data_IF_319439938288
#
_entry.id   IF_319439938288
#
_cell.length_a   1.000
_cell.length_b   1.000
_cell.length_c   1.000
_cell.angle_alpha   90.00
_cell.angle_beta   90.00
_cell.angle_gamma   90.00
#
_symmetry.space_group_name_H-M   'P 1'
#
loop_
_entity.id
_entity.type
_entity.pdbx_description
1 polymer ?
#
# COMPACT_ATOMS: atom_id res chain seq x y z
N UNK A 1 -28.39 -13.81 32.61
CA UNK A 1 -27.69 -14.71 31.52
C UNK A 1 -27.85 -13.75 30.35
N UNK A 2 -26.71 -13.50 30.26
CA UNK A 2 -26.46 -12.39 28.88
C UNK A 2 -26.09 -13.61 27.80
N UNK A 3 -26.68 -12.91 26.39
CA UNK A 3 -27.18 -14.13 25.39
C UNK A 3 -25.14 -14.22 25.11
N UNK A 4 -25.02 -15.30 24.93
CA UNK A 4 -23.86 -15.79 24.02
C UNK A 4 -23.27 -14.59 22.46
N UNK A 5 -22.17 -14.48 21.84
CA UNK A 5 -21.54 -13.95 21.43
C UNK A 5 -22.50 -14.82 20.22
N UNK A 6 -22.69 -14.35 18.91
CA UNK A 6 -23.33 -14.90 17.83
C UNK A 6 -21.85 -14.94 17.33
N UNK A 7 -21.49 -16.83 16.61
CA UNK A 7 -20.36 -16.96 16.11
C UNK A 7 -20.49 -16.24 14.50
N UNK A 8 -19.36 -15.59 14.08
CA UNK A 8 -19.34 -14.94 12.90
C UNK A 8 -18.91 -16.03 11.82
N UNK A 9 -19.66 -16.30 10.82
CA UNK A 9 -19.43 -17.01 9.69
C UNK A 9 -18.21 -16.10 8.95
N UNK A 10 -17.29 -17.11 8.16
CA UNK A 10 -16.04 -16.47 7.49
C UNK A 10 -16.46 -16.92 6.45
N UNK A 11 -16.24 -15.29 5.08
CA UNK A 11 -16.46 -15.24 3.75
C UNK A 11 -15.63 -15.77 2.94
N UNK A 12 -15.77 -15.94 2.17
CA UNK A 12 -14.63 -16.19 1.08
C UNK A 12 -13.94 -14.82 0.51
N UNK A 13 -14.32 -13.81 0.78
CA UNK A 13 -13.72 -12.34 1.04
C UNK A 13 -12.94 -12.03 2.30
N UNK A 14 -12.83 -13.13 3.32
CA UNK A 14 -11.44 -13.20 4.45
C UNK A 14 -10.54 -13.88 4.26
N UNK A 15 -10.80 -14.89 3.19
CA UNK A 15 -9.89 -15.62 2.74
C UNK A 15 -9.04 -15.35 1.94
N UNK A 16 -9.55 -14.80 1.20
CA UNK A 16 -8.73 -14.24 -0.04
C UNK A 16 -8.14 -12.67 0.43
N UNK A 17 -8.65 -12.06 1.49
CA UNK A 17 -8.34 -10.81 2.21
C UNK A 17 -6.70 -11.66 2.50
N UNK A 18 -6.97 -12.36 3.59
CA UNK A 18 -5.52 -13.33 4.36
C UNK A 18 -4.70 -13.54 3.48
N UNK A 19 -4.88 -14.56 2.12
CA UNK A 19 -3.77 -14.55 1.30
C UNK A 19 -3.50 -14.14 0.66
N UNK A 20 -3.97 -12.77 0.25
CA UNK A 20 -3.34 -11.51 -0.72
C UNK A 20 -2.69 -10.62 0.29
N UNK A 21 -2.62 -11.04 1.21
CA UNK A 21 -1.53 -10.12 2.86
C UNK A 21 -0.53 -11.15 2.68
N UNK A 22 -0.69 -12.64 2.68
CA UNK A 22 0.38 -13.79 2.92
C UNK A 22 1.43 -13.65 1.46
N UNK A 23 0.93 -12.84 0.57
CA UNK A 23 1.68 -13.05 -1.07
C UNK A 23 1.06 -14.42 -1.80
N UNK A 24 -0.37 -14.82 -1.61
CA UNK A 24 -0.72 -16.27 -2.33
C UNK A 24 -1.95 -15.86 -3.06
N UNK A 25 -2.02 -16.34 -4.35
CA UNK A 25 -2.96 -15.94 -5.29
C UNK A 25 -4.10 -16.60 -5.25
N UNK A 26 -5.28 -16.50 -5.58
CA UNK A 26 -6.52 -17.07 -4.89
C UNK A 26 -6.97 -18.15 -5.40
N UNK A 27 -5.92 -18.38 -6.97
CA UNK A 27 -6.38 -19.56 -7.41
C UNK A 27 -5.18 -20.93 -7.09
N UNK A 28 -4.13 -20.39 -6.17
CA UNK A 28 -3.62 -21.51 -5.48
C UNK A 28 -4.32 -21.99 -3.76
N UNK A 29 -4.89 -21.01 -3.17
CA UNK A 29 -6.21 -21.15 -2.37
C UNK A 29 -6.79 -21.83 -2.75
N UNK A 30 -7.53 -21.30 -3.63
CA UNK A 30 -8.42 -22.58 -4.61
C UNK A 30 -8.14 -24.04 -4.87
N UNK A 31 -6.73 -24.29 -5.43
CA UNK A 31 -5.93 -25.25 -5.60
C UNK A 31 -5.97 -25.80 -4.67
N UNK A 32 -5.50 -25.55 -3.31
CA UNK A 32 -5.31 -26.21 -1.71
C UNK A 32 -6.36 -26.75 -1.78
N UNK A 33 -7.62 -25.91 -1.35
CA UNK A 33 -8.73 -26.37 -1.31
C UNK A 33 -9.43 -27.34 -1.45
N UNK A 34 -8.72 -27.25 -2.68
CA UNK A 34 -9.92 -28.40 -3.76
C UNK A 34 -8.69 -30.15 -3.50
N UNK A 35 -7.26 -29.47 -3.37
CA UNK A 35 -6.84 -31.22 -3.44
C UNK A 35 -7.30 -31.38 -1.86
N UNK A 36 -7.19 -30.59 -0.87
CA UNK A 36 -7.31 -30.83 0.27
C UNK A 36 -8.92 -31.77 0.47
N UNK A 37 -9.53 -31.21 0.24
CA UNK A 37 -11.26 -31.72 -0.24
C UNK A 37 -11.07 -33.20 -1.00
N UNK A 38 -10.11 -33.47 -1.46
CA UNK A 38 -9.83 -34.50 -2.53
C UNK A 38 -8.94 -35.84 -1.43
N UNK A 39 -8.21 -34.94 -0.63
CA UNK A 39 -7.38 -36.11 -0.12
C UNK A 39 -8.39 -36.55 1.24
N UNK A 40 -9.12 -35.80 1.54
CA UNK A 40 -10.24 -36.20 2.71
C UNK A 40 -11.34 -36.97 2.45
N UNK A 41 -11.81 -36.90 0.68
CA UNK A 41 -12.54 -37.95 0.52
C UNK A 41 -12.05 -39.08 0.06
N UNK A 42 -10.54 -39.51 -0.18
CA UNK A 42 -10.50 -40.52 -0.58
C UNK A 42 -9.94 -41.01 1.14
N UNK A 43 -9.66 -40.74 2.10
CA UNK A 43 -9.49 -41.45 3.60
C UNK A 43 -10.47 -41.54 4.18
N UNK A 44 -11.88 -40.96 3.60
CA UNK A 44 -13.02 -41.75 4.16
C UNK A 44 -13.78 -42.83 3.11
N UNK A 45 -13.27 -43.01 2.28
CA UNK A 45 -13.56 -44.02 1.34
C UNK A 45 -12.54 -45.50 1.36
N UNK A 46 -11.75 -44.93 1.95
CA UNK A 46 -11.26 -45.98 2.60
C UNK A 46 -11.38 -47.26 3.97
N UNK A 47 -12.55 -46.66 4.70
CA UNK A 47 -12.51 -46.75 6.19
C UNK A 47 -14.02 -46.84 6.04
N UNK A 48 -14.51 -48.64 5.42
CA UNK A 48 -15.28 -49.19 4.85
C UNK A 48 -15.33 -50.17 5.77
N UNK A 49 -15.39 -50.12 7.06
CA UNK A 49 -15.57 -51.35 7.87
C UNK A 49 -15.51 -51.14 10.19
N UNK A 50 -16.28 -50.24 10.14
CA UNK A 50 -16.04 -49.55 12.01
C UNK A 50 -17.44 -48.88 12.14
N UNK A 51 -17.91 -48.79 13.11
CA UNK A 51 -18.75 -48.26 13.86
C UNK A 51 -18.23 -46.63 13.81
N UNK A 52 -18.54 -45.51 13.21
CA UNK A 52 -18.03 -44.53 13.57
C UNK A 52 -19.20 -43.60 13.20
N UNK A 53 -19.33 -42.62 14.34
CA UNK A 53 -20.47 -41.73 14.01
C UNK A 53 -19.64 -40.70 13.08
N UNK A 54 -20.52 -40.67 11.99
CA UNK A 54 -20.14 -39.25 10.57
C UNK A 54 -19.37 -37.99 11.59
N UNK A 55 -18.34 -38.01 11.01
CA UNK A 55 -17.59 -36.26 11.26
C UNK A 55 -18.56 -35.64 10.77
N UNK A 56 -19.17 -34.71 10.62
CA UNK A 56 -19.54 -33.75 9.48
C UNK A 56 -18.36 -33.89 8.57
N UNK A 57 -18.43 -33.80 7.16
CA UNK A 57 -17.46 -33.74 6.61
C UNK A 57 -16.63 -32.08 6.46
N UNK A 58 -17.67 -31.25 6.82
CA UNK A 58 -18.03 -29.93 7.03
C UNK A 58 -16.27 -29.25 8.21
N UNK A 59 -16.00 -30.19 9.03
CA UNK A 59 -15.19 -29.44 10.01
C UNK A 59 -13.47 -29.81 9.31
N UNK A 60 -13.37 -30.97 8.53
CA UNK A 60 -12.38 -31.11 7.73
C UNK A 60 -12.10 -30.28 6.81
N UNK A 61 -12.59 -30.20 6.07
CA UNK A 61 -12.18 -29.23 4.95
C UNK A 61 -11.53 -27.68 5.57
N UNK A 62 -12.54 -27.00 6.40
CA UNK A 62 -11.61 -25.81 6.84
C UNK A 62 -10.21 -26.18 7.71
N UNK A 63 -10.30 -26.92 8.74
CA UNK A 63 -9.17 -27.83 9.04
C UNK A 63 -7.58 -28.02 8.53
N UNK A 64 -8.01 -28.80 7.34
CA UNK A 64 -7.35 -28.79 6.01
C UNK A 64 -6.73 -27.77 5.44
N UNK A 65 -7.40 -27.10 4.96
CA UNK A 65 -6.86 -25.59 4.35
C UNK A 65 -6.12 -24.71 5.33
N UNK A 66 -6.42 -24.43 6.34
CA UNK A 66 -5.49 -23.93 7.62
C UNK A 66 -4.48 -25.22 7.57
N UNK A 67 -4.75 -26.36 7.76
CA UNK A 67 -3.24 -27.34 8.04
C UNK A 67 -2.52 -27.07 6.83
N UNK A 68 -3.07 -27.28 5.40
CA UNK A 68 -2.31 -26.96 4.05
C UNK A 68 -1.32 -25.66 4.12
N UNK A 69 -2.47 -24.62 4.52
CA UNK A 69 -1.33 -23.39 4.86
C UNK A 69 -0.44 -23.24 6.00
N UNK A 70 -0.31 -24.11 6.91
CA UNK A 70 0.27 -23.96 7.78
C UNK A 70 1.63 -24.46 7.78
N UNK A 71 1.51 -25.98 6.89
CA UNK A 71 2.43 -26.84 5.94
C UNK A 71 3.53 -25.90 5.13
N UNK A 72 2.82 -24.53 4.34
CA UNK A 72 3.01 -23.72 3.43
C UNK A 72 3.86 -22.66 4.51
N UNK A 73 3.85 -22.67 5.61
CA UNK A 73 4.68 -21.41 6.46
C UNK A 73 3.80 -20.80 6.90
N UNK A 74 2.78 -21.00 6.72
CA UNK A 74 1.66 -19.63 7.45
C UNK A 74 0.95 -19.97 9.03
N UNK A 75 1.92 -18.76 9.67
CA UNK A 75 1.23 -19.58 11.08
C UNK A 75 -0.58 -18.38 10.82
N UNK A 76 -1.55 -19.31 11.31
CA UNK A 76 -3.03 -18.34 10.91
C UNK A 76 -3.64 -19.44 12.17
N UNK A 77 -3.81 -18.62 13.24
CA UNK A 77 -4.34 -18.33 14.45
C UNK A 77 -6.04 -17.87 14.13
N UNK A 78 -6.76 -18.68 13.59
CA UNK A 78 -8.13 -18.71 13.73
C UNK A 78 -9.18 -18.76 14.41
N UNK A 79 -10.05 -18.17 15.47
CA UNK A 79 -10.80 -18.78 16.34
C UNK A 79 -12.05 -18.36 15.73
N UNK A 80 -12.95 -19.53 16.06
CA UNK A 80 -14.28 -19.16 15.85
C UNK A 80 -14.88 -18.42 14.80
N UNK A 81 -14.97 -19.68 13.72
CA UNK A 81 -15.38 -19.49 12.50
C UNK A 81 -15.62 -20.61 11.70
N UNK A 82 -17.40 -20.48 11.17
CA UNK A 82 -18.43 -21.57 10.90
C UNK A 82 -17.82 -21.09 9.42
N UNK A 83 -18.14 -22.28 8.60
CA UNK A 83 -18.18 -22.81 7.07
C UNK A 83 -19.49 -22.59 7.07
N UNK A 84 -20.06 -22.41 5.77
CA UNK A 84 -21.35 -22.53 5.71
C UNK A 84 -21.67 -22.75 3.74
N UNK A 85 -21.72 -24.01 3.49
CA UNK A 85 -21.54 -24.39 1.85
C UNK A 85 -23.06 -23.99 1.42
N UNK A 86 -23.79 -23.65 1.91
CA UNK A 86 -25.31 -23.51 1.45
C UNK A 86 -25.14 -21.91 0.45
N UNK A 87 -23.80 -21.24 0.34
CA UNK A 87 -23.15 -20.47 -0.88
C UNK A 87 -22.78 -21.02 -1.70
N UNK A 88 -22.78 -22.07 -2.06
CA UNK A 88 -21.91 -22.58 -3.34
C UNK A 88 -22.64 -23.93 -4.03
N UNK A 89 -23.05 -23.69 -5.19
CA UNK A 89 -23.99 -24.91 -6.36
C UNK A 89 -22.65 -25.76 -6.71
N UNK A 90 -22.16 -26.98 -5.93
CA UNK A 90 -21.42 -28.01 -7.06
C UNK A 90 -21.70 -28.78 -8.05
N UNK A 91 -21.47 -29.84 -8.93
CA UNK A 91 -21.93 -30.43 -9.68
C UNK A 91 -22.16 -31.76 -9.30
N UNK A 92 -22.72 -33.00 -9.66
CA UNK A 92 -23.08 -34.03 -9.25
C UNK A 92 -21.91 -35.21 -8.89
N UNK A 93 -20.48 -34.78 -9.41
CA UNK A 93 -19.19 -35.01 -9.21
C UNK A 93 -18.82 -34.97 -7.60
N UNK A 94 -19.31 -33.22 -7.19
CA UNK A 94 -19.02 -32.78 -6.24
C UNK A 94 -17.40 -31.64 -6.27
N UNK A 95 -17.54 -31.48 -7.59
CA UNK A 95 -16.72 -30.39 -7.82
C UNK A 95 -17.55 -28.91 -8.09
N UNK A 96 -16.61 -27.76 -7.70
CA UNK A 96 -17.36 -26.57 -7.99
C UNK A 96 -17.08 -26.00 -9.35
N UNK A 97 -19.10 -26.17 -9.52
CA UNK A 97 -19.42 -25.83 -11.19
C UNK A 97 -18.60 -24.64 -11.53
N UNK A 98 -17.47 -24.51 -12.59
CA UNK A 98 -17.11 -23.70 -13.43
C UNK A 98 -18.13 -22.34 -13.80
N UNK A 99 -19.47 -22.54 -13.32
CA UNK A 99 -20.43 -21.00 -13.57
C UNK A 99 -20.19 -20.01 -12.45
N UNK A 100 -19.58 -20.47 -11.42
CA UNK A 100 -19.61 -19.93 -10.40
C UNK A 100 -18.67 -18.21 -10.67
N UNK A 101 -17.46 -18.48 -10.94
CA UNK A 101 -17.02 -16.87 -11.92
C UNK A 101 -17.72 -16.01 -12.47
N UNK A 102 -18.67 -16.85 -13.29
CA UNK A 102 -19.39 -15.54 -14.05
C UNK A 102 -20.67 -15.45 -13.56
N UNK A 103 -21.52 -16.04 -12.97
CA UNK A 103 -22.88 -15.70 -12.44
C UNK A 103 -22.89 -14.47 -11.42
N UNK A 104 -21.62 -14.91 -10.48
CA UNK A 104 -20.98 -13.52 -9.40
C UNK A 104 -21.17 -12.12 -10.45
N UNK A 105 -20.96 -11.94 -11.64
CA UNK A 105 -20.53 -10.52 -12.37
C UNK A 105 -21.92 -10.45 -12.49
N UNK A 106 -22.68 -10.74 -12.80
CA UNK A 106 -24.56 -10.84 -13.10
C UNK A 106 -25.08 -10.34 -11.68
N UNK A 107 -24.72 -10.97 -10.47
CA UNK A 107 -25.76 -11.09 -9.52
C UNK A 107 -25.35 -9.75 -8.66
N UNK A 108 -24.04 -9.01 -8.53
CA UNK A 108 -23.60 -8.31 -8.50
C UNK A 108 -24.53 -6.94 -8.57
N UNK A 109 -25.30 -7.17 -10.05
CA UNK A 109 -25.95 -5.68 -10.50
C UNK A 109 -27.14 -5.45 -9.69
N UNK A 110 -28.15 -6.73 -9.19
CA UNK A 110 -29.21 -6.55 -9.26
C UNK A 110 -29.51 -6.92 -7.41
N UNK A 111 -28.60 -7.25 -6.56
CA UNK A 111 -29.01 -7.65 -5.48
C UNK A 111 -29.08 -6.04 -4.33
N UNK A 112 -30.22 -5.89 -4.47
CA UNK A 112 -30.49 -4.78 -3.10
C UNK A 112 -30.22 -5.66 -1.84
N UNK A 113 -28.98 -5.99 -1.64
CA UNK A 113 -28.69 -5.92 0.03
C UNK A 113 -28.74 -4.43 0.87
N UNK A 114 -30.26 -5.07 1.70
CA UNK A 114 -30.24 -3.55 2.99
C UNK A 114 -29.45 -3.82 3.60
N UNK A 115 -28.34 -2.34 3.88
CA UNK A 115 -27.53 -2.47 3.79
C UNK A 115 -27.40 -1.18 4.98
N UNK A 116 -26.97 -2.22 6.57
CA UNK A 116 -27.14 -1.58 7.91
C UNK A 116 -25.72 -2.34 8.55
N UNK A 117 -25.33 -3.37 7.86
CA UNK A 117 -23.85 -3.69 8.15
C UNK A 117 -22.94 -3.14 7.97
N UNK A 118 -22.68 -1.82 8.59
CA UNK A 118 -21.06 -0.90 8.57
C UNK A 118 -20.19 -2.34 9.54
N UNK A 119 -19.64 -3.16 9.06
CA UNK A 119 -18.54 -3.64 9.49
C UNK A 119 -17.60 -2.70 9.32
N UNK A 120 -17.18 -1.94 10.90
CA UNK A 120 -15.97 -1.03 11.02
C UNK A 120 -14.73 -2.28 10.79
N UNK A 121 -14.03 -2.21 10.38
CA UNK A 121 -12.81 -3.06 10.54
C UNK A 121 -12.08 -2.64 11.16
N UNK A 122 -12.32 -2.98 12.81
CA UNK A 122 -11.36 -2.39 13.60
C UNK A 122 -9.98 -3.29 12.83
N UNK A 123 -8.97 -2.79 12.09
CA UNK A 123 -7.96 -3.05 11.68
C UNK A 123 -7.41 -3.90 12.97
N UNK A 124 -6.77 -5.06 13.31
CA UNK A 124 -6.19 -5.56 14.25
C UNK A 124 -4.43 -5.23 14.41
N UNK A 125 -4.53 -4.49 15.47
CA UNK A 125 -2.84 -3.61 15.69
C UNK A 125 -2.11 -5.01 15.06
N UNK A 126 -0.97 -4.34 14.21
CA UNK A 126 -0.13 -4.97 13.45
C UNK A 126 1.09 -5.82 14.48
N UNK A 127 1.16 -6.82 15.21
CA UNK A 127 2.21 -7.58 15.72
C UNK A 127 3.15 -6.87 15.57
N UNK A 128 3.70 -6.64 16.79
CA UNK A 128 4.09 -4.97 16.91
C UNK A 128 5.81 -5.58 16.99
N UNK A 129 6.67 -5.11 15.20
CA UNK A 129 7.98 -5.22 15.60
C UNK A 129 8.69 -4.49 17.38
N UNK A 130 9.68 -5.19 17.69
CA UNK A 130 10.01 -4.93 19.52
C UNK A 130 9.84 -3.60 19.59
N UNK A 131 9.93 -2.64 20.65
CA UNK A 131 9.29 -1.72 21.05
C UNK A 131 10.62 -0.46 20.36
N UNK A 132 10.04 0.54 19.55
CA UNK A 132 10.56 1.81 18.90
C UNK A 132 11.36 2.21 19.74
N UNK A 133 12.19 2.87 20.13
CA UNK A 133 13.14 3.51 21.11
C UNK A 133 12.93 5.21 20.75
N UNK A 134 12.19 5.65 21.49
CA UNK A 134 11.99 7.13 21.45
C UNK A 134 13.55 7.95 21.07
N UNK A 135 13.60 8.70 19.87
CA UNK A 135 14.79 9.00 19.61
C UNK A 135 14.48 11.06 19.60
N UNK A 136 15.23 11.54 19.78
CA UNK A 136 15.35 13.13 19.56
C UNK A 136 15.43 12.91 17.93
N UNK A 137 15.12 14.05 17.40
CA UNK A 137 14.94 14.72 16.07
C UNK A 137 16.38 14.27 15.24
N UNK A 138 17.33 15.16 16.04
CA UNK A 138 18.70 14.90 15.42
C UNK A 138 19.17 13.31 15.49
N UNK A 139 18.57 12.14 16.08
CA UNK A 139 19.37 11.07 16.22
C UNK A 139 18.39 10.46 15.37
N UNK A 140 16.95 10.87 15.07
CA UNK A 140 16.54 10.10 14.10
C UNK A 140 17.17 10.50 12.48
N UNK A 141 17.54 11.61 12.24
CA UNK A 141 18.40 12.03 11.06
C UNK A 141 19.19 11.13 11.04
N UNK A 142 20.24 11.16 11.87
CA UNK A 142 21.43 10.71 11.81
C UNK A 142 21.14 9.11 11.76
N UNK A 143 20.48 8.12 12.23
CA UNK A 143 19.85 7.03 12.22
C UNK A 143 19.15 6.95 10.68
N UNK A 144 18.71 7.56 9.88
CA UNK A 144 18.27 7.64 8.83
C UNK A 144 19.21 7.95 7.68
N UNK A 145 20.19 8.88 7.71
CA UNK A 145 21.22 9.29 7.28
C UNK A 145 21.97 7.90 6.94
N UNK A 146 22.69 7.52 8.46
CA UNK A 146 23.23 6.04 8.67
C UNK A 146 22.94 4.73 7.63
N UNK A 147 21.39 4.68 8.05
CA UNK A 147 20.65 3.28 7.13
C UNK A 147 20.65 3.34 5.44
N UNK A 148 20.54 4.94 5.39
CA UNK A 148 20.67 5.40 3.87
C UNK A 148 21.71 5.08 2.88
N UNK A 149 23.12 5.26 3.57
CA UNK A 149 24.27 4.85 3.32
C UNK A 149 24.81 3.19 3.10
N UNK A 150 24.08 2.69 4.29
CA UNK A 150 24.14 1.36 4.11
C UNK A 150 23.28 0.37 3.38
N UNK A 151 22.10 0.92 2.95
CA UNK A 151 21.60 0.94 1.70
C UNK A 151 21.79 0.74 0.22
N UNK A 152 22.55 2.33 0.17
CA UNK A 152 23.15 2.48 -1.19
C UNK A 152 24.68 1.76 -1.22
N UNK A 153 24.90 1.18 -0.27
CA UNK A 153 26.52 0.41 -0.17
C UNK A 153 26.05 -0.94 -0.67
N UNK A 154 24.81 -1.25 -0.46
CA UNK A 154 24.14 -2.95 -0.38
C UNK A 154 23.64 -2.83 -1.58
N UNK A 155 22.86 -1.83 -2.18
CA UNK A 155 22.66 -1.63 -3.96
C UNK A 155 23.79 -2.13 -4.58
N UNK A 156 24.52 -1.22 -4.41
CA UNK A 156 26.17 -0.89 -4.91
C UNK A 156 26.59 -2.47 -5.34
N UNK A 157 26.59 -3.16 -3.98
CA UNK A 157 27.10 -4.24 -3.87
C UNK A 157 26.32 -5.69 -4.89
N UNK A 158 24.95 -4.97 -4.86
CA UNK A 158 24.14 -6.05 -5.92
C UNK A 158 24.42 -5.89 -7.02
N UNK A 159 24.31 -4.53 -7.61
CA UNK A 159 24.29 -4.38 -8.95
C UNK A 159 25.98 -5.00 -9.37
N UNK A 160 27.11 -4.64 -8.58
CA UNK A 160 28.13 -4.98 -8.97
C UNK A 160 28.33 -6.94 -8.69
N UNK A 161 27.37 -7.57 -8.57
CA UNK A 161 27.04 -8.95 -7.89
C UNK A 161 26.22 -9.55 -9.14
N UNK A 162 25.84 -8.48 -9.54
CA UNK A 162 24.44 -9.08 -11.01
C UNK A 162 25.36 -8.55 -12.04
N UNK A 163 26.01 -8.04 -12.21
CA UNK A 163 26.80 -7.58 -12.99
C UNK A 163 28.04 -8.69 -13.35
N UNK A 164 28.80 -9.75 -12.54
CA UNK A 164 29.07 -10.55 -11.85
C UNK A 164 29.28 -11.35 -13.01
N UNK A 165 27.65 -11.77 -12.52
CA UNK A 165 26.63 -12.92 -12.58
C UNK A 165 26.03 -12.95 -14.32
N UNK A 166 26.03 -11.79 -14.75
CA UNK A 166 25.87 -11.20 -16.22
C UNK A 166 26.71 -11.13 -17.23
N UNK A 167 28.10 -10.88 -16.51
CA UNK A 167 29.56 -11.39 -17.47
C UNK A 167 29.93 -12.75 -17.01
N UNK A 168 28.90 -13.48 -17.34
CA UNK A 168 30.44 -14.76 -18.31
C UNK A 168 30.68 -14.55 -19.61
N UNK A 169 32.54 -14.72 -19.47
CA UNK A 169 32.99 -15.05 -20.41
C UNK A 169 32.43 -15.70 -21.90
N UNK A 170 31.16 -16.04 -21.71
CA UNK A 170 30.85 -16.90 -23.01
C UNK A 170 29.80 -15.59 -23.94
N UNK A 171 29.07 -14.45 -23.06
CA UNK A 171 28.39 -13.75 -23.29
C UNK A 171 28.97 -12.35 -24.00
N UNK A 172 30.25 -12.47 -23.98
CA UNK A 172 31.24 -11.40 -24.75
C UNK A 172 31.60 -12.30 -25.54
N UNK A 173 32.09 -13.32 -26.10
CA UNK A 173 32.28 -14.22 -27.30
C UNK A 173 31.50 -14.27 -28.07
N UNK A 174 30.02 -14.21 -27.54
CA UNK A 174 28.70 -14.45 -27.99
C UNK A 174 28.92 -13.06 -28.71
N UNK A 175 28.21 -12.35 -28.49
CA UNK A 175 28.05 -10.57 -29.14
C UNK A 175 29.03 -10.29 -29.90
N UNK A 176 30.81 -11.16 -29.86
CA UNK A 176 31.64 -10.79 -31.17
C UNK A 176 31.81 -11.70 -32.13
N UNK A 177 30.97 -12.91 -31.72
CA UNK A 177 30.71 -14.24 -32.90
C UNK A 177 29.33 -13.45 -33.78
N UNK A 178 28.04 -13.10 -32.70
CA UNK A 178 27.10 -12.43 -33.20
C UNK A 178 27.52 -11.00 -34.05
N UNK A 179 28.28 -10.17 -33.81
CA UNK A 179 28.96 -9.02 -34.72
C UNK A 179 29.29 -9.12 -35.63
N UNK A 180 30.12 -10.66 -36.15
CA UNK A 180 30.99 -11.09 -37.26
C UNK A 180 29.85 -11.96 -38.15
N UNK A 181 28.84 -12.35 -37.66
CA UNK A 181 27.30 -13.12 -38.04
C UNK A 181 26.75 -12.04 -39.06
N UNK A 182 26.46 -10.85 -38.25
CA UNK A 182 25.89 -9.87 -38.89
C UNK A 182 26.50 -8.82 -40.67
N UNK A 183 27.42 -9.18 -40.57
CA UNK A 183 28.44 -8.26 -41.42
C UNK A 183 28.30 -10.12 -42.49
N UNK A 184 27.70 -10.57 -42.60
CA UNK A 184 27.28 -11.71 -43.30
C UNK A 184 26.01 -12.18 -43.75
N UNK A 185 24.84 -11.90 -43.17
CA UNK A 185 23.45 -12.66 -43.40
C UNK A 185 22.76 -11.56 -43.82
N UNK A 186 22.65 -10.68 -44.38
CA UNK A 186 21.42 -9.22 -44.52
C UNK A 186 20.29 -10.33 -45.62
N UNK A 187 20.36 -12.09 -45.96
CA UNK A 187 19.11 -12.31 -46.71
C UNK A 187 18.62 -13.42 -46.47
N UNK A 188 17.40 -13.22 -45.78
CA UNK A 188 16.18 -14.32 -46.06
C UNK A 188 16.35 -15.19 -44.74
N UNK A 189 14.51 -15.81 -44.51
CA UNK A 189 14.04 -16.68 -43.77
C UNK A 189 14.18 -16.68 -42.31
N UNK A 190 12.42 -17.06 -41.69
CA UNK A 190 12.41 -18.00 -40.53
C UNK A 190 12.91 -17.52 -39.31
N UNK A 191 14.18 -17.63 -39.14
CA UNK A 191 14.67 -16.59 -38.20
C UNK A 191 14.48 -15.44 -37.50
N UNK A 192 13.87 -15.00 -38.09
CA UNK A 192 12.95 -13.90 -38.03
C UNK A 192 12.25 -14.09 -37.03
N UNK A 193 11.57 -14.83 -36.74
CA UNK A 193 10.66 -15.45 -35.92
C UNK A 193 11.06 -15.82 -34.29
N UNK A 194 12.47 -16.32 -34.54
CA UNK A 194 13.45 -16.88 -33.05
C UNK A 194 13.88 -15.42 -33.31
N UNK A 195 14.11 -14.52 -34.06
CA UNK A 195 14.56 -13.19 -33.44
C UNK A 195 13.70 -12.36 -32.84
N UNK A 196 12.59 -12.49 -32.83
CA UNK A 196 11.50 -11.89 -32.32
C UNK A 196 11.22 -12.72 -30.68
N UNK A 197 10.94 -14.09 -30.59
CA UNK A 197 11.24 -14.66 -29.72
C UNK A 197 12.52 -14.77 -28.29
N UNK A 198 13.58 -14.56 -29.12
CA UNK A 198 14.51 -13.85 -28.32
C UNK A 198 14.80 -12.36 -27.65
N UNK A 199 14.03 -11.14 -28.30
CA UNK A 199 14.12 -10.15 -27.99
C UNK A 199 12.60 -9.99 -26.88
N UNK A 200 11.66 -10.59 -26.90
CA UNK A 200 10.49 -10.75 -25.95
C UNK A 200 11.36 -11.42 -24.52
N UNK A 201 12.04 -12.45 -24.71
CA UNK A 201 12.63 -13.05 -23.53
C UNK A 201 13.69 -12.16 -22.77
N UNK A 202 14.54 -11.04 -24.14
CA UNK A 202 15.57 -9.89 -23.36
C UNK A 202 14.84 -9.10 -22.51
N UNK A 203 13.43 -8.58 -23.36
CA UNK A 203 12.95 -7.45 -23.00
C UNK A 203 12.32 -8.49 -21.59
N UNK A 204 11.77 -9.35 -21.42
CA UNK A 204 11.41 -9.76 -20.42
C UNK A 204 12.14 -9.75 -19.03
N UNK A 205 13.44 -10.32 -19.58
CA UNK A 205 14.69 -10.22 -17.69
C UNK A 205 14.30 -8.84 -17.48
N UNK A 206 14.67 -7.46 -18.96
CA UNK A 206 14.74 -6.51 -18.45
C UNK A 206 13.56 -5.96 -17.52
N UNK A 207 12.60 -6.02 -17.66
CA UNK A 207 11.89 -5.72 -16.76
C UNK A 207 11.71 -6.47 -15.44
N UNK A 208 11.64 -7.61 -15.49
CA UNK A 208 12.01 -8.58 -14.19
C UNK A 208 13.24 -7.57 -13.80
N UNK A 209 14.50 -7.49 -13.78
CA UNK A 209 15.38 -6.75 -13.65
C UNK A 209 14.89 -5.16 -13.07
N UNK A 210 14.26 -4.71 -13.79
CA UNK A 210 13.49 -3.38 -13.35
C UNK A 210 12.69 -3.49 -12.21
N UNK A 211 11.83 -4.51 -12.10
CA UNK A 211 10.39 -4.90 -10.72
C UNK A 211 11.28 -5.19 -9.79
N UNK A 212 13.01 -6.26 -9.76
CA UNK A 212 13.54 -6.71 -8.77
C UNK A 212 14.32 -5.15 -8.38
N UNK A 213 14.41 -3.95 -8.86
CA UNK A 213 15.45 -2.61 -8.40
C UNK A 213 14.03 -1.94 -7.53
N UNK A 214 13.12 -1.99 -8.31
CA UNK A 214 12.16 -1.43 -7.25
C UNK A 214 11.40 -1.86 -6.35
N UNK A 215 11.41 -3.50 -6.10
CA UNK A 215 11.05 -3.98 -4.77
C UNK A 215 12.18 -3.97 -3.78
N UNK A 216 13.59 -3.72 -4.04
CA UNK A 216 14.65 -3.32 -3.15
C UNK A 216 14.50 -1.75 -3.07
N UNK A 217 14.06 -1.28 -4.11
CA UNK A 217 14.14 0.39 -3.42
C UNK A 217 12.67 0.75 -2.29
N UNK A 218 11.86 0.13 -2.45
CA UNK A 218 10.51 -0.38 -1.71
C UNK A 218 10.72 -0.90 -0.16
N UNK A 219 11.76 -1.51 -0.46
CA UNK A 219 11.77 -2.29 0.73
C UNK A 219 13.14 -1.75 2.05
N UNK A 220 13.87 -1.02 1.19
CA UNK A 220 14.90 0.12 1.77
C UNK A 220 13.90 1.82 2.53
N UNK A 221 13.14 1.69 1.65
CA UNK A 221 12.27 2.96 2.06
C UNK A 221 11.00 2.68 3.37
N UNK A 222 10.70 1.30 3.09
CA UNK A 222 10.01 0.73 4.20
C UNK A 222 11.04 0.87 5.85
N UNK A 223 12.33 0.12 5.42
CA UNK A 223 13.46 -0.08 6.50
C UNK A 223 13.22 1.58 7.48
N UNK A 224 13.66 2.61 6.27
CA UNK A 224 13.98 4.03 6.53
C UNK A 224 12.51 4.48 7.64
N UNK A 225 11.29 4.05 6.82
CA UNK A 225 10.05 4.85 7.73
C UNK A 225 10.04 3.93 8.78
N UNK A 226 10.52 2.87 9.01
CA UNK A 226 10.24 2.39 10.62
C UNK A 226 11.61 3.20 11.77
N UNK A 227 12.31 3.70 11.76
CA UNK A 227 12.97 5.10 12.25
C UNK A 227 11.72 5.96 12.67
N UNK A 228 11.39 6.37 11.65
CA UNK A 228 10.30 7.45 11.69
C UNK A 228 9.27 7.32 12.64
N UNK A 229 8.78 6.22 12.76
CA UNK A 229 7.28 5.26 13.41
C UNK A 229 7.33 5.99 14.76
N UNK A 230 6.36 6.41 15.37
CA UNK A 230 6.07 6.90 16.72
C UNK A 230 5.69 5.47 17.64
N UNK A 231 6.21 5.12 18.95
CA UNK A 231 5.98 4.29 19.87
C UNK A 231 4.64 4.12 20.37
N UNK A 232 4.03 5.19 20.57
CA UNK A 232 2.04 5.82 20.69
C UNK A 232 1.51 6.33 19.54
N UNK A 233 1.20 5.20 18.55
CA UNK A 233 0.48 6.16 17.70
C UNK A 233 -0.68 6.85 17.87
N UNK A 234 -1.32 7.55 17.20
CA UNK A 234 -2.38 8.63 16.86
C UNK A 234 -3.57 7.34 16.79
N UNK A 235 -4.99 7.65 17.45
CA UNK A 235 -6.14 6.74 16.79
C UNK A 235 -6.38 8.11 16.00
N UNK A 236 -6.83 7.50 14.76
CA UNK A 236 -7.53 7.98 13.50
C UNK A 236 -8.71 7.41 13.52
N UNK A 237 -9.67 8.52 13.36
CA UNK A 237 -11.37 8.44 13.07
C UNK A 237 -11.37 8.15 11.52
N UNK A 238 -11.39 7.45 10.73
CA UNK A 238 -11.69 7.45 9.36
C UNK A 238 -13.20 6.97 8.90
N UNK A 239 -13.57 7.46 8.16
CA UNK A 239 -15.06 7.64 8.21
C UNK A 239 -14.86 7.81 6.32
N UNK A 240 -16.06 6.81 6.37
CA UNK A 240 -16.34 6.89 4.92
C UNK A 240 -17.88 6.94 4.37
N UNK A 241 -18.29 7.29 5.22
CA UNK A 241 -19.89 7.83 5.63
C UNK A 241 -20.19 9.23 5.14
N UNK A 242 -21.27 9.53 4.89
CA UNK A 242 -21.62 10.72 4.75
C UNK A 242 -21.28 11.62 5.59
N UNK A 243 -21.44 12.70 6.04
CA UNK A 243 -21.38 14.00 6.49
C UNK A 243 -22.70 14.00 6.96
N UNK A 244 -23.63 14.50 7.63
CA UNK A 244 -24.83 14.68 8.33
C UNK A 244 -25.34 15.83 7.25
N UNK A 245 -26.43 15.99 6.61
CA UNK A 245 -26.63 17.03 5.44
C UNK A 245 -25.75 17.83 4.79
N UNK A 246 -24.69 16.59 4.38
CA UNK A 246 -23.42 16.80 3.05
C UNK A 246 -24.10 15.93 2.03
N UNK A 247 -24.45 16.20 0.31
CA UNK A 247 -24.32 14.83 -0.59
C UNK A 247 -22.86 14.41 -0.61
N UNK A 248 -22.22 13.19 -0.02
CA UNK A 248 -20.67 12.83 -0.53
C UNK A 248 -20.82 11.70 -1.35
N UNK A 249 -20.18 11.84 -2.28
CA UNK A 249 -20.15 10.01 -3.25
C UNK A 249 -19.21 9.21 -2.57
N UNK A 250 -19.80 8.17 -2.10
CA UNK A 250 -19.25 7.23 -1.39
C UNK A 250 -17.97 6.89 -2.26
N UNK A 251 -16.48 5.97 -1.45
CA UNK A 251 -15.69 5.42 -2.25
C UNK A 251 -16.64 3.83 -2.66
N UNK A 252 -16.63 3.98 -3.82
CA UNK A 252 -17.28 2.52 -4.42
C UNK A 252 -16.61 1.86 -5.05
N UNK A 253 -15.67 2.33 -5.00
CA UNK A 253 -14.32 1.43 -5.40
C UNK A 253 -12.71 0.96 -4.44
N UNK A 254 -12.62 -0.75 -4.96
CA UNK A 254 -12.45 -1.48 -3.97
C UNK A 254 -10.70 -0.59 -3.86
N UNK A 255 -10.33 0.07 -5.10
CA UNK A 255 -8.71 0.50 -5.00
C UNK A 255 -8.98 1.98 -4.10
N UNK A 256 -10.02 2.41 -4.05
CA UNK A 256 -9.97 4.14 -3.35
C UNK A 256 -10.07 3.65 -1.80
N UNK A 257 -10.88 2.80 -1.23
CA UNK A 257 -11.07 2.64 -0.16
C UNK A 257 -9.72 1.68 0.37
N UNK A 258 -8.98 1.10 -0.42
CA UNK A 258 -7.55 0.50 -0.19
C UNK A 258 -6.30 1.56 -0.35
N UNK A 259 -6.39 2.43 -0.87
CA UNK A 259 -5.70 3.87 -0.75
C UNK A 259 -5.55 4.28 0.31
N UNK A 260 -7.10 5.03 1.01
CA UNK A 260 -7.32 5.38 1.71
C UNK A 260 -7.09 4.92 2.90
N UNK A 261 -7.08 3.56 3.36
CA UNK A 261 -6.76 2.77 4.64
C UNK A 261 -5.45 2.70 4.44
N UNK A 262 -4.87 2.23 3.39
CA UNK A 262 -3.10 2.38 3.60
C UNK A 262 -2.42 3.49 4.23
N UNK A 263 -3.32 4.62 2.99
CA UNK A 263 -2.34 6.06 3.62
C UNK A 263 -2.89 6.27 5.23
N UNK A 264 -4.17 5.72 5.22
CA UNK A 264 -4.38 5.90 6.73
C UNK A 264 -3.29 5.78 7.96
N UNK A 265 -3.35 3.83 8.09
CA UNK A 265 -2.71 3.52 8.91
C UNK A 265 -0.86 3.54 8.62
N UNK A 266 -0.39 4.49 7.21
CA UNK A 266 0.47 5.06 7.35
C UNK A 266 1.22 5.93 8.61
N UNK A 267 0.00 6.93 8.25
CA UNK A 267 0.06 8.80 8.92
C UNK A 267 -0.39 8.06 10.38
N UNK A 268 -1.01 7.17 10.65
CA UNK A 268 -1.43 6.56 12.23
C UNK A 268 0.46 6.08 13.18
N UNK A 269 1.02 5.39 12.15
CA UNK A 269 2.05 5.09 12.60
C UNK A 269 3.09 6.11 13.02
N UNK A 270 3.19 7.80 11.73
CA UNK A 270 3.87 8.58 11.77
C UNK A 270 3.64 9.79 12.89
N UNK A 271 2.38 9.62 13.15
CA UNK A 271 2.04 10.82 14.35
C UNK A 271 1.68 10.42 15.53
N UNK A 272 2.03 10.72 16.53
CA UNK A 272 2.10 10.56 18.59
C UNK A 272 0.27 10.87 18.66
N UNK A 273 0.30 9.87 19.30
CA UNK A 273 -1.07 9.83 20.54
C UNK A 273 -1.64 11.56 21.12
N UNK A 274 -0.41 12.10 21.11
CA UNK A 274 -0.79 13.27 21.22
C UNK A 274 -1.19 14.40 20.50
N UNK A 275 -0.94 14.12 19.48
CA UNK A 275 -1.76 15.25 18.36
C UNK A 275 -3.13 14.60 18.21
N UNK A 276 -4.46 15.55 18.44
CA UNK A 276 -5.62 14.85 18.46
C UNK A 276 -5.63 15.11 16.66
N UNK A 277 -6.06 14.31 16.06
CA UNK A 277 -6.79 14.13 14.44
C UNK A 277 -8.35 13.70 14.56
N UNK A 278 -8.87 15.27 14.19
CA UNK A 278 -9.78 14.88 14.65
C UNK A 278 -10.90 13.83 13.27
N UNK A 279 -11.86 13.80 13.12
CA UNK A 279 -12.82 13.25 12.10
C UNK A 279 -12.28 13.14 10.75
N UNK A 280 -11.79 12.71 9.80
CA UNK A 280 -11.18 12.28 8.69
C UNK A 280 -12.40 12.03 8.01
N UNK A 281 -12.99 12.05 6.92
CA UNK A 281 -14.32 11.13 6.21
C UNK A 281 -13.44 11.45 4.45
N UNK A 282 -13.24 9.94 4.10
CA UNK A 282 -13.20 9.94 2.63
C UNK A 282 -14.16 9.75 1.66
N UNK A 283 -13.78 10.91 0.13
CA UNK A 283 -14.92 11.14 -0.49
C UNK A 283 -14.86 10.86 -1.71
N UNK A 284 -15.25 10.30 -2.76
CA UNK A 284 -14.57 10.38 -3.93
C UNK A 284 -14.96 11.78 -5.26
N UNK A 285 -13.68 12.01 -5.62
CA UNK A 285 -13.91 13.21 -6.59
C UNK A 285 -14.63 12.65 -7.89
N UNK A 286 -15.44 13.37 -8.49
CA UNK A 286 -16.02 12.99 -9.75
C UNK A 286 -15.99 13.87 -11.00
N UNK A 287 -15.40 15.09 -10.63
CA UNK A 287 -15.18 16.46 -11.38
C UNK A 287 -13.55 15.42 -12.51
N UNK A 288 -14.06 15.17 -13.57
CA UNK A 288 -13.21 15.19 -14.74
C UNK A 288 -12.04 16.59 -14.59
N UNK A 289 -10.72 15.95 -14.55
CA UNK A 289 -9.45 16.80 -14.64
C UNK A 289 -9.22 17.49 -13.21
N UNK A 290 -9.80 17.15 -12.46
CA UNK A 290 -9.53 17.40 -10.74
C UNK A 290 -8.21 16.10 -10.10
N UNK A 291 -7.45 16.69 -9.43
CA UNK A 291 -7.18 16.26 -8.67
C UNK A 291 -7.28 15.87 -7.46
N UNK A 292 -7.10 14.53 -6.29
CA UNK A 292 -7.05 14.83 -5.09
C UNK A 292 -6.53 15.48 -4.36
N UNK A 293 -7.75 16.04 -3.15
CA UNK A 293 -7.73 17.23 -2.08
C UNK A 293 -8.32 17.25 -1.11
N UNK A 294 -7.37 17.74 -0.10
CA UNK A 294 -8.18 17.79 1.25
C UNK A 294 -9.46 19.22 0.90
N UNK A 295 -10.88 19.52 1.86
CA UNK A 295 -11.23 20.27 1.85
C UNK A 295 -11.78 20.12 3.31
N UNK A 296 -11.20 21.58 3.97
CA UNK A 296 -11.99 22.24 5.40
C UNK A 296 -12.96 21.34 5.74
N UNK A 297 -12.26 20.70 7.16
CA UNK A 297 -13.24 20.41 8.34
C UNK A 297 -13.30 18.76 8.14
N UNK A 298 -11.72 17.96 7.58
CA UNK A 298 -11.36 17.22 7.21
C UNK A 298 -11.75 16.09 6.23
N UNK A 299 -12.54 16.49 5.18
CA UNK A 299 -12.40 16.16 4.11
C UNK A 299 -11.61 16.10 3.18
N UNK A 300 -11.15 14.62 2.44
CA UNK A 300 -10.26 14.14 1.58
C UNK A 300 -10.58 13.93 0.67
N UNK A 301 -10.67 14.31 -0.54
CA UNK A 301 -11.53 14.27 -1.72
C UNK A 301 -10.16 13.09 -2.73
N UNK A 302 -10.62 11.75 -2.59
CA UNK A 302 -10.03 11.49 -3.94
C UNK A 302 -10.12 11.03 -5.32
N UNK A 303 -9.44 11.22 -6.36
CA UNK A 303 -9.71 10.46 -8.01
C UNK A 303 -9.08 9.20 -7.69
N UNK A 304 -9.67 8.43 -8.95
CA UNK A 304 -9.67 7.20 -9.01
C UNK A 304 -8.16 6.69 -9.37
N UNK A 305 -7.01 7.80 -9.76
CA UNK A 305 -5.69 7.04 -9.91
C UNK A 305 -5.33 7.40 -8.74
N UNK A 306 -5.40 7.44 -7.42
CA UNK A 306 -4.92 7.93 -6.15
C UNK A 306 -4.05 6.70 -5.45
N UNK A 307 -2.51 7.19 -5.33
CA UNK A 307 -1.89 6.05 -4.47
C UNK A 307 -1.67 6.33 -2.98
N UNK A 308 -1.21 5.90 -2.35
CA UNK A 308 -0.91 6.16 -0.67
C UNK A 308 -0.24 7.55 -0.95
N UNK A 309 0.61 7.59 -1.41
CA UNK A 309 1.16 9.22 -1.02
C UNK A 309 0.70 9.84 -0.89
N UNK A 310 -0.10 9.80 -2.24
CA UNK A 310 -1.36 11.29 -2.25
C UNK A 310 -2.28 11.28 -0.89
N UNK A 311 -2.42 10.21 -0.39
CA UNK A 311 -3.84 10.02 0.93
C UNK A 311 -2.68 10.78 2.05
N UNK A 312 -1.47 10.14 2.20
CA UNK A 312 -0.43 11.01 3.49
C UNK A 312 -0.56 12.39 3.17
N UNK A 313 0.00 12.46 2.02
CA UNK A 313 -0.24 14.32 1.85
C UNK A 313 -1.75 14.83 2.02
N UNK A 314 -2.74 14.33 1.58
CA UNK A 314 -3.74 15.31 2.01
C UNK A 314 -4.12 15.08 3.46
N UNK A 315 -3.84 13.63 4.33
CA UNK A 315 -3.69 13.99 5.62
C UNK A 315 -2.91 14.94 6.25
N UNK A 316 -2.09 15.23 5.78
CA UNK A 316 -1.23 16.15 6.41
C UNK A 316 -1.95 18.11 5.98
N UNK A 317 -2.32 18.03 5.42
CA UNK A 317 -3.67 19.25 5.28
C UNK A 317 -4.54 19.07 6.52
N UNK A 318 -5.10 17.95 6.45
CA UNK A 318 -6.20 17.63 7.74
C UNK A 318 -5.19 17.88 9.00
N UNK A 319 -3.95 17.35 9.12
CA UNK A 319 -3.76 17.19 10.56
C UNK A 319 -3.63 19.11 10.83
N UNK A 320 -2.88 20.03 9.67
CA UNK A 320 -2.77 21.30 9.91
C UNK A 320 -4.00 21.86 10.09
N UNK A 321 -5.25 21.49 9.41
CA UNK A 321 -6.98 22.34 9.76
C UNK A 321 -7.22 21.57 11.22
N UNK A 322 -7.33 20.33 11.42
CA UNK A 322 -7.97 19.96 12.76
C UNK A 322 -6.92 20.45 13.46
N UNK A 323 -5.45 20.93 13.63
CA UNK A 323 -5.12 21.47 15.18
C UNK A 323 -4.71 22.75 15.45
N UNK A 324 -5.12 23.45 15.86
CA UNK A 324 -4.51 24.78 15.71
C UNK A 324 -2.84 25.04 15.60
N UNK A 325 -2.41 24.21 16.92
CA UNK A 325 -1.07 24.28 16.99
C UNK A 325 -0.33 23.84 16.71
N UNK A 326 -0.50 23.25 15.41
CA UNK A 326 0.32 22.39 14.23
C UNK A 326 0.45 23.10 13.62
N UNK A 327 -0.62 23.82 12.89
CA UNK A 327 -1.30 24.94 12.12
C UNK A 327 -0.17 26.35 12.24
N UNK A 328 -0.27 26.38 13.94
CA UNK A 328 0.79 27.83 14.32
C UNK A 328 2.45 27.43 14.05
N UNK A 329 2.24 26.34 14.45
CA UNK A 329 4.34 25.66 14.41
C UNK A 329 4.58 26.13 12.86
N UNK A 330 3.49 25.32 11.65
CA UNK A 330 3.83 25.58 10.65
C UNK A 330 3.81 26.65 9.84
N UNK A 331 3.04 27.46 10.48
CA UNK A 331 3.13 28.53 9.67
C UNK A 331 4.49 29.67 10.60
N UNK A 332 4.79 28.90 12.07
CA UNK A 332 5.99 29.77 12.39
C UNK A 332 7.33 29.37 11.37
N UNK A 333 7.58 27.91 11.34
CA UNK A 333 8.46 27.87 10.44
C UNK A 333 8.63 28.33 9.30
N UNK A 334 7.58 28.07 8.39
CA UNK A 334 7.19 28.68 6.89
C UNK A 334 7.81 30.21 6.85
N UNK A 335 7.25 30.77 8.12
CA UNK A 335 7.48 32.35 8.40
C UNK A 335 8.78 32.41 8.16
N UNK A 336 9.72 31.95 9.30
CA UNK A 336 11.01 32.01 9.60
C UNK A 336 12.14 31.81 8.32
N UNK A 337 11.76 29.96 7.59
CA UNK A 337 12.19 30.14 6.69
C UNK A 337 11.71 31.33 5.15
N UNK A 338 11.30 31.78 5.13
CA UNK A 338 11.27 32.64 3.72
C UNK A 338 11.28 34.25 4.14
N UNK A 339 11.47 34.34 5.00
CA UNK A 339 11.72 36.01 5.69
C UNK A 339 12.76 36.68 4.63
N UNK A 340 12.17 37.35 4.23
CA UNK A 340 12.65 38.67 3.07
C UNK A 340 12.63 38.14 1.97
N UNK A 341 12.05 37.19 1.92
CA UNK A 341 12.03 36.32 0.12
C UNK A 341 10.28 37.17 0.02
N UNK A 342 10.68 37.84 -1.71
CA UNK A 342 10.06 37.97 -2.53
C UNK A 342 9.02 36.94 -2.93
N UNK A 343 7.82 36.98 -3.42
CA UNK A 343 6.77 35.84 -4.51
C UNK A 343 7.45 35.91 -5.67
N UNK A 344 7.57 34.49 -6.02
CA UNK A 344 7.77 33.83 -7.00
C UNK A 344 6.39 33.32 -7.95
N UNK A 345 6.35 33.15 -9.14
CA UNK A 345 5.47 32.41 -9.37
C UNK A 345 6.09 30.76 -9.85
N UNK A 346 5.71 30.22 -9.19
CA UNK A 346 5.28 28.36 -9.06
C UNK A 346 5.46 28.00 -10.62
N UNK A 347 4.47 28.39 -11.55
CA UNK A 347 4.37 28.34 -12.81
C UNK A 347 5.90 28.60 -13.83
N UNK A 348 6.64 29.25 -13.19
CA UNK A 348 8.15 29.39 -13.71
C UNK A 348 8.98 28.38 -13.27
N UNK A 349 8.89 27.25 -12.40
CA UNK A 349 9.43 26.17 -11.93
C UNK A 349 8.50 24.79 -12.72
N UNK A 350 7.45 25.33 -13.39
CA UNK A 350 6.28 23.75 -14.18
C UNK A 350 5.38 24.13 -14.58
N UNK A 351 5.21 24.50 -15.87
CA UNK A 351 3.84 25.30 -16.33
C UNK A 351 2.59 24.50 -16.18
N UNK A 352 2.44 23.20 -15.76
CA UNK A 352 1.40 22.51 -14.74
C UNK A 352 0.57 23.59 -14.15
N UNK A 353 1.30 24.50 -12.84
CA UNK A 353 0.56 25.24 -12.14
C UNK A 353 0.19 26.43 -12.37
N UNK A 354 -1.39 26.65 -11.94
CA UNK A 354 -1.89 28.10 -12.75
C UNK A 354 -0.74 29.37 -12.44
N UNK A 355 -0.96 30.42 -13.47
CA UNK A 355 -0.29 31.74 -13.43
C UNK A 355 -0.46 32.30 -12.04
N UNK A 356 -1.63 32.22 -11.07
CA UNK A 356 -1.54 32.50 -9.72
C UNK A 356 -1.02 32.30 -8.82
N UNK A 357 -0.63 30.91 -8.89
CA UNK A 357 0.45 29.80 -7.99
C UNK A 357 1.63 30.97 -7.72
N UNK A 358 1.86 31.02 -6.58
CA UNK A 358 2.96 31.72 -5.93
C UNK A 358 3.82 31.18 -4.74
N UNK A 359 4.86 31.20 -4.78
CA UNK A 359 5.75 30.55 -3.63
C UNK A 359 6.85 31.45 -3.39
N UNK A 360 7.59 31.80 -1.82
CA UNK A 360 8.49 32.05 -1.78
C UNK A 360 9.77 31.28 -1.67
N UNK A 361 10.66 31.57 -2.56
CA UNK A 361 12.11 31.26 -2.47
C UNK A 361 12.40 30.82 -1.40
N UNK A 362 13.05 29.53 -1.11
CA UNK A 362 13.81 29.48 -0.10
C UNK A 362 14.47 27.96 0.23
N UNK A 363 16.27 27.06 0.74
CA UNK A 363 15.81 26.13 0.57
C UNK A 363 15.31 24.76 0.76
N UNK A 364 13.88 24.86 0.49
CA UNK A 364 13.30 24.00 0.25
C UNK A 364 13.55 22.59 -0.90
N UNK A 365 13.34 21.93 -1.16
CA UNK A 365 13.57 20.95 -2.30
C UNK A 365 12.90 20.79 -3.46
N UNK A 366 11.23 21.25 -2.40
CA UNK A 366 10.75 21.83 -3.86
C UNK A 366 9.91 22.84 -3.88
N UNK A 367 9.68 23.91 -4.89
CA UNK A 367 9.44 25.06 -4.83
C UNK A 367 7.69 25.14 -4.22
N UNK A 368 7.13 23.96 -4.41
CA UNK A 368 5.76 23.86 -3.75
C UNK A 368 5.57 23.73 -2.45
N UNK A 369 6.76 23.52 -1.61
CA UNK A 369 6.57 23.43 -0.14
C UNK A 369 6.73 24.84 0.09
N UNK A 370 7.49 26.08 -0.78
CA UNK A 370 7.24 27.16 -0.52
C UNK A 370 6.20 27.91 -0.74
N UNK A 371 4.65 27.35 -1.23
CA UNK A 371 3.44 27.78 -1.79
C UNK A 371 2.99 28.43 -0.49
N UNK A 372 2.25 29.91 -1.31
CA UNK A 372 1.87 30.98 -0.68
C UNK A 372 -0.02 31.05 -1.41
N UNK A 373 -0.80 30.44 -0.36
CA UNK A 373 -2.27 30.84 -0.39
C UNK A 373 -2.56 32.02 0.07
N UNK A 374 -2.72 32.93 -1.61
CA UNK A 374 -3.09 34.82 -1.00
C UNK A 374 -4.35 34.48 -0.27
N UNK A 375 -4.82 34.68 0.76
CA UNK A 375 -5.96 34.78 1.33
C UNK A 375 -6.30 33.63 2.26
N UNK A 376 -5.71 32.64 2.38
CA UNK A 376 -5.55 31.20 3.20
C UNK A 376 -4.54 31.66 4.11
N UNK A 377 -4.13 30.94 5.53
CA UNK A 377 -3.21 30.30 6.39
C UNK A 377 -2.37 29.09 5.92
N UNK A 378 -3.14 28.45 4.91
CA UNK A 378 -3.11 26.91 4.29
C UNK A 378 -1.40 27.21 3.91
N UNK A 379 -0.96 25.92 4.09
CA UNK A 379 0.50 25.41 3.95
C UNK A 379 0.85 24.13 3.64
N UNK A 380 2.11 23.91 2.79
CA UNK A 380 2.47 22.74 2.12
C UNK A 380 3.42 22.29 3.02
N UNK A 381 3.91 22.63 4.41
CA UNK A 381 4.51 22.09 4.50
C UNK A 381 4.23 20.45 5.19
N UNK A 382 3.50 20.78 6.22
CA UNK A 382 3.31 19.16 6.62
C UNK A 382 2.88 18.37 5.85
N UNK A 383 1.94 18.53 4.94
CA UNK A 383 1.67 17.98 3.90
C UNK A 383 3.14 16.96 2.93
N UNK A 384 3.59 18.24 2.45
CA UNK A 384 5.04 17.46 1.56
C UNK A 384 5.79 16.95 2.96
N UNK A 385 5.99 17.40 3.67
CA UNK A 385 6.77 16.71 5.25
C UNK A 385 6.89 15.44 5.29
N UNK A 386 4.93 15.35 5.61
CA UNK A 386 4.84 13.69 5.48
C UNK A 386 5.04 12.85 4.46
N UNK A 387 4.79 13.42 3.11
CA UNK A 387 5.05 12.52 2.15
C UNK A 387 6.39 11.95 1.99
N UNK A 388 7.01 12.86 2.16
CA UNK A 388 8.75 12.35 1.60
C UNK A 388 9.32 11.79 3.05
N UNK A 389 8.34 11.53 4.43
CA UNK A 389 8.76 10.77 4.94
C UNK A 389 8.33 9.53 5.01
N UNK A 390 7.17 9.18 4.36
CA UNK A 390 6.66 8.08 3.63
C UNK A 390 7.06 7.34 2.63
N UNK A 391 7.20 8.81 1.68
CA UNK A 391 8.01 7.90 0.21
C UNK A 391 9.65 7.72 -0.15
N UNK A 392 9.98 8.89 0.34
CA UNK A 392 11.54 8.80 0.50
C UNK A 392 12.11 9.94 1.31
N UNK A 393 11.90 9.27 2.34
CA UNK A 393 12.54 9.84 4.04
C UNK A 393 14.36 10.14 3.85
N UNK A 394 14.92 9.62 2.69
CA UNK A 394 16.65 9.87 3.20
C UNK A 394 16.80 11.03 2.29
N UNK A 395 16.01 11.33 0.80
CA UNK A 395 16.04 12.81 0.39
C UNK A 395 15.73 13.65 1.60
N UNK A 396 15.17 13.50 1.79
CA UNK A 396 14.38 14.82 3.29
C UNK A 396 15.67 15.29 4.01
N UNK A 397 15.92 13.74 4.44
CA UNK A 397 17.20 13.91 5.41
C UNK A 397 18.45 14.93 4.82
N UNK A 398 18.68 14.58 3.68
CA UNK A 398 20.07 14.46 3.33
C UNK A 398 19.86 16.11 2.48
N UNK A 399 18.48 16.18 2.09
CA UNK A 399 18.36 18.05 1.13
C UNK A 399 18.34 18.85 2.62
N UNK A 400 17.23 18.65 3.03
CA UNK A 400 16.95 19.63 4.36
C UNK A 400 16.97 19.15 5.61
N UNK A 401 17.88 19.11 6.20
CA UNK A 401 17.44 18.47 7.86
C UNK A 401 17.11 19.16 8.63
N UNK A 402 17.03 20.42 8.34
CA UNK A 402 16.25 21.33 9.27
C UNK A 402 14.93 21.27 9.27
N UNK A 403 14.23 21.36 7.63
CA UNK A 403 12.66 20.63 7.62
C UNK A 403 12.04 19.31 7.83
N UNK A 404 13.25 18.22 8.14
CA UNK A 404 13.47 17.20 8.46
C UNK A 404 13.05 16.48 9.67
N UNK A 405 13.97 17.84 10.73
CA UNK A 405 13.73 17.30 12.05
C UNK A 405 12.47 18.42 12.57
N UNK A 406 12.16 19.63 11.74
CA UNK A 406 10.82 20.24 11.90
C UNK A 406 9.49 19.29 11.90
N UNK A 407 9.23 18.92 11.05
CA UNK A 407 8.15 17.35 10.90
C UNK A 407 8.44 16.48 11.49
N UNK A 408 9.58 16.02 11.94
CA UNK A 408 10.00 14.85 12.91
C UNK A 408 8.92 14.87 14.14
N UNK A 409 9.62 16.37 14.89
CA UNK A 409 8.93 16.73 16.37
C UNK A 409 7.80 17.08 16.61
N UNK A 410 7.85 17.87 15.18
CA UNK A 410 5.75 18.45 15.34
C UNK A 410 5.54 16.98 15.34
N UNK A 411 5.12 15.96 14.69
CA UNK A 411 4.28 15.04 14.57
C UNK A 411 4.40 14.27 15.80
N UNK A 412 5.42 14.53 17.08
CA UNK A 412 5.28 14.20 17.81
C UNK A 412 5.10 15.04 19.05
N UNK A 413 4.20 16.51 18.57
CA UNK A 413 3.57 17.18 19.38
C UNK A 413 4.72 18.08 20.43
N UNK A 414 5.79 18.14 19.40
CA UNK A 414 6.99 18.91 20.27
C UNK A 414 7.34 20.14 19.94
#
# INVERSE_FOLDING_TARGET
>A
MFPTPLKSEASWYELAYFAERAGVSIEHICATVEAATQVARQSTSAHKGGNYQPVLPYENDLDAVIGALRDDGFDLEIKDVQWNESQHPRDDDGRFTNGGSHLYRGALADARIDRTYIVHPTIPPAQYSPPLREMTADQALDEVLKKGRELRELAVQRQVQDAKKGLSKEKLKAAKELLSALQQQVTSNEAEKDSLRRRMEAVGKEVQRQGAIERAELKDIATLRQILYVHSPAELNVRFDTIPGKNMQPLTSNHLTEAALTGSEEIRRLVSEHLYIGDIYFERETRPDTRSNYEYGGRVKLTDEVGTRIVVHEFGHALEDLNPTVRQKVLDFRTKRTRGEGFLSLQSTNSAFRPDEVYKKDRFLDAYMGKFYIGSDDTEILSMGLEYFHSDPLTLAEGDPEYFKFIYDLVRGK
#
